data_IF_628528305124
#
_entry.id   IF_628528305124
#
_cell.length_a   1.000
_cell.length_b   1.000
_cell.length_c   1.000
_cell.angle_alpha   90.00
_cell.angle_beta   90.00
_cell.angle_gamma   90.00
#
_symmetry.space_group_name_H-M   'P 1'
#
loop_
_entity.id
_entity.type
_entity.pdbx_description
1 polymer ?
#
# COMPACT_ATOMS: atom_id res chain seq x y z
N UNK A 1 -4.39 -24.76 -6.44
CA UNK A 1 -5.99 -24.47 -5.92
C UNK A 1 -5.91 -23.53 -4.60
N UNK A 2 -6.27 -22.25 -4.76
CA UNK A 2 -6.36 -21.84 -3.79
C UNK A 2 -6.75 -21.36 -2.70
N UNK A 3 -6.04 -22.03 -1.51
CA UNK A 3 -7.17 -22.34 -0.49
C UNK A 3 -6.74 -20.91 0.69
N UNK A 4 -8.13 -20.37 1.59
CA UNK A 4 -8.36 -19.18 2.46
C UNK A 4 -7.72 -20.37 3.74
N UNK A 5 -6.75 -19.85 4.91
CA UNK A 5 -6.71 -20.28 5.94
C UNK A 5 -7.15 -19.28 7.09
N UNK A 6 -7.81 -19.64 7.61
CA UNK A 6 -8.49 -19.22 8.77
C UNK A 6 -7.74 -19.45 9.60
N UNK A 7 -8.04 -18.35 11.19
CA UNK A 7 -7.73 -18.69 12.33
C UNK A 7 -8.37 -20.50 12.85
N UNK A 8 -9.18 -20.46 12.64
CA UNK A 8 -10.44 -21.74 13.01
C UNK A 8 -9.33 -22.98 12.40
N UNK A 9 -8.57 -22.80 11.49
CA UNK A 9 -7.97 -23.69 10.27
C UNK A 9 -6.77 -24.10 10.94
N UNK A 10 -5.95 -22.76 11.68
CA UNK A 10 -4.74 -23.15 12.34
C UNK A 10 -4.91 -23.55 14.14
N UNK A 11 -5.91 -23.30 14.50
CA UNK A 11 -6.39 -23.79 15.63
C UNK A 11 -6.58 -25.57 15.26
N UNK A 12 -7.36 -25.87 14.52
CA UNK A 12 -7.28 -27.08 15.01
C UNK A 12 -6.30 -28.25 14.16
N UNK A 13 -5.44 -27.46 13.00
CA UNK A 13 -4.22 -27.78 13.03
C UNK A 13 -3.22 -28.67 13.92
N UNK A 14 -3.45 -27.32 15.00
CA UNK A 14 -2.74 -27.55 16.22
C UNK A 14 -3.30 -28.39 17.17
N UNK A 15 -4.50 -28.68 17.06
CA UNK A 15 -5.17 -29.71 17.84
C UNK A 15 -4.63 -31.02 17.51
N UNK A 16 -4.80 -31.39 15.97
CA UNK A 16 -4.37 -32.72 15.70
C UNK A 16 -3.00 -32.71 15.73
N UNK A 17 -2.17 -32.02 16.45
CA UNK A 17 -0.41 -32.34 16.49
C UNK A 17 0.58 -31.71 15.77
N UNK A 18 -0.10 -30.89 15.01
CA UNK A 18 0.50 -30.15 13.35
C UNK A 18 1.49 -29.20 14.65
N UNK A 19 2.83 -28.84 14.46
CA UNK A 19 3.89 -28.43 14.34
C UNK A 19 4.24 -27.74 13.26
N UNK A 20 3.94 -27.71 12.02
CA UNK A 20 4.57 -26.75 11.09
C UNK A 20 3.25 -26.85 9.56
N UNK A 21 3.01 -25.53 9.49
CA UNK A 21 1.96 -25.33 8.57
C UNK A 21 2.31 -25.32 7.14
N UNK A 22 2.05 -25.97 6.29
CA UNK A 22 2.56 -26.00 5.07
C UNK A 22 1.49 -25.22 4.28
N UNK A 23 2.08 -23.88 3.26
CA UNK A 23 1.41 -22.96 2.64
C UNK A 23 1.98 -23.36 1.19
N UNK A 24 0.65 -22.85 0.19
CA UNK A 24 1.21 -22.79 -1.03
C UNK A 24 1.55 -20.98 -1.62
N UNK A 25 1.85 -20.69 -3.09
CA UNK A 25 1.86 -19.17 -3.49
C UNK A 25 0.83 -18.39 -3.37
N UNK A 26 -0.36 -19.72 -3.88
CA UNK A 26 -1.73 -19.01 -4.03
C UNK A 26 -2.52 -19.30 -2.93
N UNK A 27 -2.07 -19.47 -1.50
CA UNK A 27 -2.92 -19.49 -0.57
C UNK A 27 -3.19 -18.00 0.75
N UNK A 28 -4.35 -17.76 1.25
CA UNK A 28 -4.57 -16.52 1.42
C UNK A 28 -4.23 -17.43 2.81
N UNK A 29 -3.97 -16.39 3.87
CA UNK A 29 -3.69 -16.40 5.40
C UNK A 29 -4.39 -15.69 5.98
N UNK A 30 -5.63 -15.56 6.72
CA UNK A 30 -6.19 -14.72 7.17
C UNK A 30 -4.94 -13.73 8.18
N UNK A 31 -5.13 -12.29 8.76
CA UNK A 31 -4.49 -11.76 9.73
C UNK A 31 -4.81 -12.33 11.11
N UNK A 32 -6.17 -12.90 11.54
CA UNK A 32 -6.33 -13.70 12.97
C UNK A 32 -5.49 -14.87 12.86
N UNK A 33 -5.50 -15.57 11.60
CA UNK A 33 -4.23 -16.49 11.22
C UNK A 33 -3.12 -16.59 11.87
N UNK A 34 -2.23 -15.47 11.04
CA UNK A 34 -1.38 -15.40 11.26
C UNK A 34 -0.89 -14.93 12.75
N UNK A 35 -1.39 -14.55 13.37
CA UNK A 35 -1.68 -14.61 15.07
C UNK A 35 -1.51 -15.26 15.69
N UNK A 36 -2.42 -16.51 15.65
CA UNK A 36 -2.69 -18.19 15.78
C UNK A 36 -1.14 -18.59 15.47
N UNK A 37 -0.84 -18.48 14.87
CA UNK A 37 0.54 -18.77 13.85
C UNK A 37 1.42 -18.51 14.65
N UNK A 38 1.43 -17.39 15.10
CA UNK A 38 2.39 -16.82 16.01
C UNK A 38 2.22 -17.14 17.37
N UNK A 39 1.11 -17.46 18.37
CA UNK A 39 0.96 -17.24 19.36
C UNK A 39 0.97 -19.48 19.78
N UNK A 40 0.81 -19.72 19.13
CA UNK A 40 0.93 -21.07 19.32
C UNK A 40 2.53 -22.06 18.75
N UNK A 41 3.23 -21.20 17.72
CA UNK A 41 4.68 -20.80 18.11
C UNK A 41 4.55 -22.38 16.48
N UNK A 42 3.96 -22.18 16.04
CA UNK A 42 3.46 -22.81 14.78
C UNK A 42 5.03 -22.74 13.72
N UNK A 43 5.41 -23.53 13.34
CA UNK A 43 6.46 -23.05 11.97
C UNK A 43 5.68 -23.26 10.82
N UNK A 44 6.29 -22.12 9.31
CA UNK A 44 5.19 -22.01 7.94
C UNK A 44 5.89 -22.52 7.22
N UNK A 45 6.02 -23.17 6.25
CA UNK A 45 6.63 -23.95 5.25
C UNK A 45 6.03 -23.80 4.16
N UNK A 46 6.70 -22.86 2.99
CA UNK A 46 6.54 -22.95 1.27
C UNK A 46 6.19 -24.73 0.61
N UNK A 47 5.26 -24.11 0.34
CA UNK A 47 4.76 -26.00 -0.61
C UNK A 47 5.55 -25.97 -2.09
N UNK A 48 6.79 -26.25 -2.18
CA UNK A 48 7.14 -26.11 -3.74
C UNK A 48 7.66 -27.87 -4.18
N UNK A 49 7.83 -27.93 -5.44
CA UNK A 49 7.37 -29.28 -6.24
C UNK A 49 8.88 -29.78 -5.45
N UNK A 50 10.12 -29.31 -4.60
CA UNK A 50 11.15 -29.85 -5.11
C UNK A 50 12.01 -28.90 -3.72
N UNK A 51 11.40 -28.36 -2.56
CA UNK A 51 12.34 -28.11 -1.59
C UNK A 51 11.42 -27.39 -0.66
N UNK A 52 11.12 -27.68 0.67
CA UNK A 52 10.63 -27.47 2.03
C UNK A 52 11.20 -26.02 2.33
N UNK A 53 10.73 -24.85 2.19
CA UNK A 53 11.28 -23.88 2.31
C UNK A 53 11.01 -23.02 3.60
N UNK A 54 11.15 -22.41 4.61
CA UNK A 54 11.05 -22.28 5.75
C UNK A 54 10.84 -20.62 5.46
N UNK A 55 9.33 -20.51 5.93
CA UNK A 55 9.12 -19.00 5.99
C UNK A 55 8.65 -18.62 7.60
N UNK A 56 9.12 -16.96 7.45
CA UNK A 56 8.79 -16.27 8.59
C UNK A 56 7.13 -15.63 8.06
N UNK A 57 6.98 -15.20 9.49
CA UNK A 57 5.45 -14.74 9.29
C UNK A 57 5.01 -13.07 8.86
N UNK A 58 6.57 -12.81 8.83
CA UNK A 58 7.03 -11.08 7.80
C UNK A 58 6.76 -11.44 6.33
N UNK A 59 7.11 -13.09 6.18
CA UNK A 59 7.65 -12.90 4.42
C UNK A 59 5.78 -13.22 4.11
N UNK A 60 5.14 -14.15 5.52
CA UNK A 60 3.91 -14.76 4.72
C UNK A 60 2.98 -13.26 4.47
N UNK A 61 3.15 -12.04 5.80
CA UNK A 61 2.04 -11.18 5.96
C UNK A 61 2.71 -10.19 4.48
N UNK A 62 3.55 -10.06 3.62
CA UNK A 62 4.41 -9.28 2.53
C UNK A 62 3.58 -9.96 1.50
N UNK A 63 3.91 -11.55 1.29
CA UNK A 63 3.24 -12.02 0.27
C UNK A 63 1.53 -12.15 0.45
N UNK A 64 0.83 -11.23 1.42
CA UNK A 64 -0.68 -11.57 1.71
C UNK A 64 -0.70 -9.87 2.07
N UNK A 65 -0.64 -8.77 2.24
CA UNK A 65 -1.14 -7.58 2.07
C UNK A 65 -0.91 -7.20 0.58
N UNK A 66 -2.03 -7.67 0.21
CA UNK A 66 -2.15 -7.52 -1.50
C UNK A 66 -1.73 -6.75 -2.14
N UNK A 67 -0.80 -6.87 -3.15
CA UNK A 67 -0.01 -5.79 -4.17
C UNK A 67 -0.81 -5.33 -4.91
N UNK A 68 -2.13 -4.86 -4.36
CA UNK A 68 -3.31 -3.61 -4.86
C UNK A 68 -2.71 -2.09 -4.70
N UNK A 69 -2.77 -1.51 -5.40
CA UNK A 69 -2.58 -0.11 -5.35
C UNK A 69 -3.98 0.69 -5.99
N UNK A 70 -4.03 1.57 -5.34
CA UNK A 70 -5.61 2.33 -6.24
C UNK A 70 -4.35 3.23 -6.48
N UNK A 71 -4.75 4.10 -8.07
CA UNK A 71 -4.47 4.83 -8.49
C UNK A 71 -5.99 6.05 -9.30
N UNK A 72 -5.36 7.43 -9.26
CA UNK A 72 -6.50 7.90 -9.44
C UNK A 72 -5.56 9.60 -10.20
N UNK A 73 -6.33 10.21 -11.33
CA UNK A 73 -6.14 11.54 -11.79
C UNK A 73 -6.95 12.63 -11.55
N UNK A 74 -7.01 13.77 -11.65
CA UNK A 74 -7.30 14.62 -12.85
C UNK A 74 -7.22 14.56 -14.25
N UNK A 75 -7.61 15.01 -14.90
CA UNK A 75 -7.33 15.02 -16.31
C UNK A 75 -6.05 15.71 -17.11
N UNK A 76 -5.73 16.35 -16.33
CA UNK A 76 -3.88 16.89 -16.42
C UNK A 76 -3.03 15.63 -15.83
N UNK A 77 -3.48 14.80 -14.92
CA UNK A 77 -3.01 13.69 -14.68
C UNK A 77 -3.18 12.32 -15.52
N UNK A 78 -3.90 12.33 -16.42
CA UNK A 78 -4.79 11.03 -17.54
C UNK A 78 -3.53 10.13 -17.61
N UNK A 79 -2.58 11.08 -18.51
CA UNK A 79 -1.32 10.12 -19.13
C UNK A 79 -0.93 9.89 -18.65
N UNK A 80 -0.40 10.45 -17.18
CA UNK A 80 0.88 10.03 -16.50
C UNK A 80 0.40 8.74 -15.45
N UNK A 81 -0.83 8.69 -15.22
CA UNK A 81 -1.74 8.00 -14.51
C UNK A 81 -1.77 6.85 -15.17
N UNK A 82 -1.61 6.66 -16.88
CA UNK A 82 -1.98 5.25 -17.37
C UNK A 82 -0.29 4.73 -17.76
N UNK A 83 0.64 5.32 -17.16
CA UNK A 83 2.02 5.29 -17.73
C UNK A 83 2.20 4.16 -16.39
N UNK A 84 1.62 4.81 -15.48
CA UNK A 84 2.48 4.36 -13.99
C UNK A 84 1.58 3.28 -13.71
N UNK A 85 -0.36 3.24 -14.25
CA UNK A 85 -0.95 1.81 -14.40
C UNK A 85 0.11 0.92 -15.04
N UNK A 86 0.84 0.91 -15.66
CA UNK A 86 1.42 0.24 -16.75
C UNK A 86 2.82 -0.54 -15.68
N UNK A 87 3.40 0.07 -15.37
CA UNK A 87 4.37 0.10 -14.36
C UNK A 87 4.32 -0.69 -13.70
N UNK A 88 3.22 -0.82 -12.98
CA UNK A 88 3.10 -1.46 -11.58
C UNK A 88 2.33 -2.50 -11.97
N UNK A 89 1.37 -2.34 -12.79
CA UNK A 89 0.69 -3.86 -13.21
C UNK A 89 2.28 -4.61 -13.89
N UNK A 90 3.53 -4.62 -14.88
CA UNK A 90 4.52 -4.49 -14.68
C UNK A 90 5.70 -5.49 -13.57
N UNK A 91 5.38 -4.74 -12.93
CA UNK A 91 5.96 -5.04 -11.43
C UNK A 91 5.18 -6.26 -10.84
N UNK A 92 3.99 -6.30 -10.98
CA UNK A 92 3.23 -7.19 -10.35
C UNK A 92 2.07 -7.02 -9.59
N UNK A 93 1.99 -5.62 -9.33
CA UNK A 93 0.98 -4.94 -8.56
C UNK A 93 -0.43 -5.19 -9.09
N UNK A 94 -1.29 -5.19 -8.20
CA UNK A 94 -2.66 -5.25 -8.77
C UNK A 94 -3.77 -3.82 -8.84
N UNK A 95 -3.77 -3.17 -10.01
CA UNK A 95 -3.97 -2.05 -9.93
C UNK A 95 -5.48 -1.27 -9.86
N UNK A 96 -6.04 -0.61 -8.55
CA UNK A 96 -7.94 -0.06 -8.82
C UNK A 96 -7.65 1.31 -9.44
N UNK A 97 -7.80 1.37 -10.75
CA UNK A 97 -7.63 2.83 -11.20
C UNK A 97 -9.43 3.37 -10.68
N UNK A 98 -9.27 4.02 -10.16
CA UNK A 98 -10.41 5.10 -10.20
C UNK A 98 -10.72 6.70 -10.68
N UNK A 99 -10.38 6.39 -11.80
CA UNK A 99 -10.20 7.64 -12.88
C UNK A 99 -9.32 8.78 -12.75
N UNK A 100 -9.71 9.63 -13.17
CA UNK A 100 -10.35 9.82 -14.80
C UNK A 100 -9.75 9.06 -15.87
N UNK A 101 -10.71 8.63 -16.45
CA UNK A 101 -10.81 8.06 -17.77
C UNK A 101 -10.86 8.47 -19.61
N UNK A 102 -10.82 9.54 -19.51
CA UNK A 102 -10.23 10.58 -20.32
C UNK A 102 -9.70 11.92 -20.17
N UNK A 103 -9.25 12.33 -21.04
CA UNK A 103 -8.73 14.31 -20.92
C UNK A 103 -9.83 15.33 -21.12
N UNK A 104 -10.58 15.04 -20.34
CA UNK A 104 -11.76 15.97 -20.05
C UNK A 104 -11.45 16.51 -19.24
N UNK A 105 -11.91 17.54 -19.12
CA UNK A 105 -11.94 18.73 -17.89
C UNK A 105 -12.98 17.85 -16.70
N UNK A 106 -12.18 17.82 -15.31
CA UNK A 106 -13.13 17.25 -14.09
C UNK A 106 -12.11 17.60 -12.84
N UNK A 107 -12.79 17.40 -11.82
CA UNK A 107 -12.32 18.66 -10.18
C UNK A 107 -11.29 16.76 -9.57
N UNK A 108 -10.20 17.63 -9.37
CA UNK A 108 -9.31 17.11 -8.67
C UNK A 108 -9.48 15.95 -7.61
N UNK A 109 -10.75 16.57 -6.66
CA UNK A 109 -10.92 16.31 -5.22
C UNK A 109 -11.59 14.77 -5.56
N UNK A 110 -12.20 14.68 -6.17
CA UNK A 110 -13.09 13.83 -6.53
C UNK A 110 -12.17 12.40 -6.43
N UNK A 111 -11.26 12.35 -7.53
CA UNK A 111 -10.11 11.08 -7.58
C UNK A 111 -8.99 10.99 -6.26
N UNK A 112 -8.96 12.08 -5.69
CA UNK A 112 -8.25 12.22 -5.14
C UNK A 112 -8.69 11.80 -3.45
N UNK A 113 -9.64 12.03 -3.28
CA UNK A 113 -10.42 11.74 -2.30
C UNK A 113 -11.01 9.56 -2.69
N UNK A 114 -11.32 9.70 -3.87
CA UNK A 114 -11.71 8.14 -4.33
C UNK A 114 -10.13 7.18 -3.90
N UNK A 115 -8.50 7.43 -4.15
CA UNK A 115 -8.29 6.92 -3.98
C UNK A 115 -7.60 7.13 -2.83
N UNK A 116 -7.75 7.95 -1.34
CA UNK A 116 -7.58 8.01 -0.20
C UNK A 116 -8.43 6.99 0.65
N UNK A 117 -9.58 7.33 0.75
CA UNK A 117 -10.78 6.21 0.66
C UNK A 117 -10.41 5.08 0.89
N UNK A 118 -9.90 4.96 -0.39
CA UNK A 118 -9.32 2.68 -0.48
C UNK A 118 -8.32 2.58 0.58
N UNK A 119 -7.29 3.51 0.30
CA UNK A 119 -6.51 3.37 1.87
C UNK A 119 -6.49 3.45 3.35
N UNK A 120 -7.35 4.28 3.05
CA UNK A 120 -8.54 4.43 4.61
C UNK A 120 -9.39 3.17 5.08
N UNK A 121 -9.91 2.84 4.25
CA UNK A 121 -10.45 1.37 4.73
C UNK A 121 -9.73 0.36 4.11
N UNK A 122 -8.74 0.41 4.08
CA UNK A 122 -7.75 -0.94 3.73
C UNK A 122 -7.94 -1.79 2.77
N UNK A 123 -8.62 -1.32 2.03
CA UNK A 123 -8.90 -2.25 0.77
C UNK A 123 -7.26 -1.94 -0.72
N UNK A 124 -6.68 -1.12 0.22
CA UNK A 124 -5.42 -0.96 -0.42
C UNK A 124 -4.71 -0.53 0.38
N UNK A 125 -3.11 -0.72 0.11
CA UNK A 125 -1.83 -0.60 1.27
C UNK A 125 -1.38 0.81 0.49
N UNK A 126 -1.55 1.06 -0.15
CA UNK A 126 -1.06 2.37 -0.88
C UNK A 126 -1.76 3.06 -1.87
N UNK A 127 -1.67 4.17 -1.93
CA UNK A 127 -2.38 5.33 -3.37
C UNK A 127 -1.53 5.70 -4.19
N UNK A 128 -2.09 6.38 -5.10
CA UNK A 128 -1.54 7.32 -6.01
C UNK A 128 -1.69 8.45 -6.76
N UNK A 129 -2.20 9.39 -6.18
CA UNK A 129 -2.46 10.50 -6.99
C UNK A 129 -1.85 11.32 -7.95
N UNK A 130 -2.58 11.71 -9.00
CA UNK A 130 -1.70 12.46 -9.85
C UNK A 130 -2.65 13.74 -10.45
N UNK A 131 -1.99 15.17 -10.31
CA UNK A 131 -2.34 16.28 -10.81
C UNK A 131 -1.69 17.05 -11.42
N UNK A 132 -2.00 18.43 -11.96
CA UNK A 132 -1.16 19.67 -12.46
C UNK A 132 -0.11 19.55 -11.55
N UNK A 133 0.04 19.88 -10.18
CA UNK A 133 1.51 20.00 -9.23
C UNK A 133 1.68 19.18 -8.13
N UNK A 134 0.32 18.06 -8.03
CA UNK A 134 -0.04 17.34 -7.20
C UNK A 134 -0.20 18.05 -5.76
N UNK A 135 -0.06 19.63 -5.70
CA UNK A 135 -0.36 20.05 -4.12
C UNK A 135 -2.33 20.17 -3.85
N UNK A 136 -2.96 20.52 -4.50
CA UNK A 136 -4.19 20.51 -3.88
C UNK A 136 -4.90 18.65 -3.83
N UNK A 137 -4.68 17.74 -4.62
CA UNK A 137 -5.21 16.66 -4.39
C UNK A 137 -4.47 15.89 -3.08
N UNK A 138 -3.50 16.51 -2.69
CA UNK A 138 -2.79 16.36 -1.43
C UNK A 138 -3.52 16.67 0.15
N UNK A 139 -3.64 18.12 -0.53
CA UNK A 139 -4.35 18.69 0.56
C UNK A 139 -5.68 18.38 0.45
N UNK A 140 -6.63 17.29 -0.61
CA UNK A 140 -7.78 16.95 0.07
C UNK A 140 -7.61 15.26 0.55
N UNK A 141 -6.50 14.92 -0.23
CA UNK A 141 -6.78 13.40 0.89
C UNK A 141 -6.34 13.12 2.51
N UNK A 142 -5.50 14.36 2.82
CA UNK A 142 -4.83 14.41 4.11
C UNK A 142 -6.26 14.73 4.92
N UNK A 143 -7.44 15.50 4.24
CA UNK A 143 -8.86 15.44 5.45
C UNK A 143 -9.28 14.23 5.83
N UNK A 144 -9.07 12.90 5.10
CA UNK A 144 -9.31 11.56 5.39
C UNK A 144 -8.38 11.55 6.82
N UNK A 145 -9.43 11.07 7.64
CA UNK A 145 -8.12 10.76 9.60
C UNK A 145 -7.38 9.43 8.66
N UNK A 146 -6.00 9.19 9.15
CA UNK A 146 -5.26 8.01 8.64
C UNK A 146 -4.71 8.25 7.67
N UNK A 147 -4.69 8.97 6.46
CA UNK A 147 -4.24 9.44 5.73
C UNK A 147 -2.77 10.47 5.72
N UNK A 148 -1.60 9.80 5.17
CA UNK A 148 -0.53 11.03 5.19
C UNK A 148 -0.42 10.80 3.42
N UNK A 149 -0.96 11.36 2.59
CA UNK A 149 -0.39 12.26 1.76
C UNK A 149 0.68 13.27 1.58
N UNK A 150 1.51 12.63 0.75
CA UNK A 150 2.91 13.48 0.37
C UNK A 150 3.02 14.09 -0.67
N UNK A 151 3.02 15.31 -1.41
CA UNK A 151 3.51 16.07 -2.94
C UNK A 151 5.04 15.61 -2.84
N UNK A 152 5.70 14.57 -3.78
CA UNK A 152 6.85 14.62 -4.57
C UNK A 152 7.55 14.86 -5.19
N UNK A 153 8.41 15.87 -5.53
CA UNK A 153 9.28 16.09 -6.18
C UNK A 153 10.42 16.04 -6.84
N UNK A 154 11.22 15.11 -5.89
CA UNK A 154 12.01 14.40 -6.41
C UNK A 154 12.03 13.14 -5.43
N UNK A 155 13.47 12.52 -5.25
CA UNK A 155 13.66 10.84 -4.75
C UNK A 155 13.72 11.56 -3.37
N UNK A 156 14.60 12.75 -3.12
CA UNK A 156 14.73 12.96 -1.92
C UNK A 156 13.65 13.07 -0.61
N UNK A 157 12.31 13.91 -1.50
CA UNK A 157 11.17 13.98 -1.19
C UNK A 157 10.25 13.12 -0.99
N UNK A 158 10.45 11.72 -1.92
CA UNK A 158 10.18 10.42 -2.01
C UNK A 158 10.00 9.85 -1.31
N UNK A 159 11.71 9.40 -0.71
CA UNK A 159 12.57 9.04 0.32
C UNK A 159 12.02 9.22 1.78
N UNK A 160 12.20 10.91 1.94
CA UNK A 160 11.62 11.27 3.33
C UNK A 160 10.41 10.90 3.77
N UNK A 161 9.20 11.11 2.39
CA UNK A 161 8.00 10.99 2.94
C UNK A 161 7.37 9.73 3.48
N UNK A 162 8.42 8.02 3.13
CA UNK A 162 7.93 6.89 3.30
C UNK A 162 8.83 7.01 4.52
N UNK A 163 10.26 7.17 4.48
CA UNK A 163 10.91 6.56 5.97
C UNK A 163 10.42 7.52 6.84
N UNK A 164 10.46 9.21 7.10
CA UNK A 164 10.01 9.85 8.23
C UNK A 164 8.63 10.42 8.42
N UNK A 165 7.50 9.95 7.15
CA UNK A 165 6.21 10.06 6.87
C UNK A 165 5.43 9.25 7.50
N UNK A 166 6.03 7.57 6.91
CA UNK A 166 5.48 6.65 6.56
C UNK A 166 4.13 6.90 5.76
N UNK A 167 4.22 7.84 4.86
CA UNK A 167 3.40 8.02 4.07
C UNK A 167 2.70 6.91 2.93
N UNK A 168 1.40 7.43 3.13
CA UNK A 168 0.54 5.61 2.79
C UNK A 168 0.04 6.21 1.14
N UNK A 169 0.21 7.62 1.09
CA UNK A 169 -0.32 8.10 -0.61
C UNK A 169 0.49 9.36 -1.37
N UNK A 170 1.20 8.47 -2.16
CA UNK A 170 2.17 9.28 -3.22
C UNK A 170 1.32 10.34 -3.89
N UNK A 171 1.64 11.65 -4.14
CA UNK A 171 0.89 12.69 -4.73
C UNK A 171 2.16 13.29 -5.89
N UNK A 172 1.67 13.35 -6.84
CA UNK A 172 2.78 13.48 -8.16
C UNK A 172 2.02 14.69 -9.06
N UNK A 173 2.90 15.74 -9.74
CA UNK A 173 2.53 16.50 -10.20
C UNK A 173 2.82 16.39 -11.61
N UNK A 174 2.17 16.02 -12.59
CA UNK A 174 1.91 15.76 -14.25
C UNK A 174 2.87 17.11 -14.64
N UNK A 175 2.36 18.70 -14.41
CA UNK A 175 3.21 19.39 -15.24
C UNK A 175 4.00 19.81 -14.57
N UNK A 176 4.56 19.54 -13.64
CA UNK A 176 5.96 20.33 -12.88
C UNK A 176 7.28 19.32 -12.68
N UNK A 177 7.04 17.60 -13.05
CA UNK A 177 7.92 17.31 -13.14
C UNK A 177 7.39 16.25 -14.52
N UNK A 178 9.31 15.69 -15.10
CA UNK A 178 9.55 15.00 -16.35
C UNK A 178 9.03 13.59 -16.12
N UNK A 179 8.52 13.22 -16.77
CA UNK A 179 8.14 11.40 -16.98
C UNK A 179 9.28 10.81 -16.62
N UNK A 180 10.83 10.69 -16.64
CA UNK A 180 11.42 9.85 -16.06
C UNK A 180 11.53 10.27 -14.68
N UNK A 181 11.62 11.86 -14.42
CA UNK A 181 11.75 12.16 -12.67
C UNK A 181 10.29 11.37 -12.07
N UNK A 182 9.38 11.56 -12.67
CA UNK A 182 8.11 11.00 -12.42
C UNK A 182 7.78 9.36 -11.64
N UNK A 183 8.74 8.30 -13.00
CA UNK A 183 9.22 7.13 -12.89
C UNK A 183 10.48 7.03 -11.27
N UNK A 184 11.79 7.44 -11.33
CA UNK A 184 12.27 7.85 -10.33
C UNK A 184 11.42 8.07 -8.98
N UNK A 185 10.41 8.81 -9.21
CA UNK A 185 10.32 9.00 -7.66
C UNK A 185 9.29 7.78 -7.16
N UNK A 186 8.59 7.67 -8.21
CA UNK A 186 7.94 6.34 -7.62
C UNK A 186 8.32 5.03 -7.57
N UNK A 187 9.46 4.42 -7.91
CA UNK A 187 10.38 3.33 -7.33
C UNK A 187 11.01 4.08 -6.11
N UNK A 188 11.89 4.75 -6.41
CA UNK A 188 11.99 5.34 -5.10
C UNK A 188 11.47 5.41 -3.46
N UNK A 189 9.82 5.68 -3.71
CA UNK A 189 8.43 5.80 -2.87
C UNK A 189 8.48 4.36 -2.87
N UNK A 190 8.36 3.75 -3.81
CA UNK A 190 7.85 2.14 -3.42
C UNK A 190 8.74 1.01 -2.62
N UNK A 191 10.16 1.46 -3.06
CA UNK A 191 11.60 0.62 -2.63
C UNK A 191 11.67 1.27 -1.03
N UNK A 192 11.37 2.41 -0.44
CA UNK A 192 11.25 2.90 0.76
C UNK A 192 11.05 2.32 1.97
N UNK A 193 11.36 1.94 3.11
CA UNK A 193 10.83 1.45 3.99
C UNK A 193 10.78 2.37 5.07
N UNK A 194 9.68 2.19 6.32
CA UNK A 194 9.57 3.46 7.42
C UNK A 194 10.42 2.94 7.99
N UNK A 195 11.05 4.08 8.68
CA UNK A 195 12.10 4.18 9.54
C UNK A 195 11.76 4.25 11.22
N UNK A 196 10.35 4.03 11.50
CA UNK A 196 10.13 4.10 12.96
C UNK A 196 10.81 4.87 14.26
N UNK A 197 11.15 4.14 15.07
CA UNK A 197 12.00 5.32 16.10
C UNK A 197 11.37 6.42 16.05
N UNK A 198 12.03 7.43 16.29
CA UNK A 198 11.65 9.24 16.52
C UNK A 198 10.62 9.17 14.96
N UNK A 199 10.59 8.99 14.18
CA UNK A 199 9.76 8.90 13.87
C UNK A 199 8.48 8.41 13.74
N UNK A 200 8.25 7.42 14.61
CA UNK A 200 6.53 6.96 14.84
C UNK A 200 6.44 8.28 15.98
N UNK A 201 7.09 8.15 16.58
CA UNK A 201 6.46 9.70 18.02
C UNK A 201 6.11 10.73 17.34
N UNK A 202 6.72 11.14 16.13
CA UNK A 202 5.98 12.56 15.60
C UNK A 202 4.30 12.19 14.66
N UNK A 203 4.22 11.22 14.41
CA UNK A 203 3.26 10.68 13.35
C UNK A 203 2.35 10.19 14.47
N UNK A 204 2.77 9.60 15.70
CA UNK A 204 1.23 9.38 17.16
C UNK A 204 0.93 10.83 17.60
N UNK A 205 2.09 12.48 17.31
CA UNK A 205 0.87 13.63 17.63
C UNK A 205 0.61 13.83 16.13
N UNK A 206 0.56 13.91 15.01
CA UNK A 206 -0.19 13.40 13.58
C UNK A 206 -1.71 12.80 14.41
N UNK A 207 -1.31 11.83 14.54
CA UNK A 207 -3.20 10.48 14.60
C UNK A 207 -3.52 11.56 16.02
N UNK A 208 -3.33 11.87 16.95
CA UNK A 208 -3.61 12.77 17.89
C UNK A 208 -4.40 14.14 17.57
N UNK A 209 -3.68 14.90 16.58
CA UNK A 209 -4.33 15.97 15.91
C UNK A 209 -5.39 15.84 15.34
N UNK A 210 -5.51 14.30 14.10
CA UNK A 210 -6.62 13.74 13.89
C UNK A 210 -7.78 13.39 14.49
N UNK A 211 -7.51 12.86 15.66
CA UNK A 211 -8.74 12.17 16.76
C UNK A 211 -9.00 13.34 17.46
N UNK A 212 -8.51 14.61 17.53
CA UNK A 212 -9.05 15.81 18.23
C UNK A 212 -10.02 16.70 16.71
N UNK A 213 -9.20 16.31 15.92
CA UNK A 213 -10.21 17.61 15.04
C UNK A 213 -10.67 17.09 13.78
N UNK A 214 -10.51 15.54 13.56
CA UNK A 214 -11.06 14.94 12.38
C UNK A 214 -12.15 14.27 12.58
N UNK A 215 -13.50 13.85 12.57
CA UNK A 215 -14.46 12.64 12.22
C UNK A 215 -14.67 11.74 11.75
#
# INVERSE_FOLDING_TARGET
MKKLITENDVIKFAQSGGNVLPISEDDIVTPLALDQIKTLGIGVIKKNSADNIPLTINEIEQSQTSKSIAIGSDHTGFRIKNILSKILSDKGYEIIDVGTYDEKSCDYPDFAFAVARKVKEKIVKFGIIIDATGIPSAITANKLKGIRASTCYNEFSAKSSREHNNANVLVLGAKTLGEETIKSILDTWLNTNFGGGRHQNRLNKITEIENNHLS
#
